data_IF_756261611883
#
_entry.id   IF_756261611883
#
_cell.length_a   1.000
_cell.length_b   1.000
_cell.length_c   1.000
_cell.angle_alpha   90.00
_cell.angle_beta   90.00
_cell.angle_gamma   90.00
#
_symmetry.space_group_name_H-M   'P 1'
#
loop_
_entity.id
_entity.type
_entity.pdbx_description
1 polymer ?
#
# COMPACT_ATOMS: atom_id res chain seq x y z
N UNK A 1 13.21 17.63 17.21
CA UNK A 1 13.17 18.18 16.02
C UNK A 1 12.90 16.47 15.28
N UNK A 2 11.98 16.81 14.01
CA UNK A 2 11.73 15.76 13.06
C UNK A 2 12.90 15.73 12.18
N UNK A 3 13.20 14.43 11.60
CA UNK A 3 13.65 14.43 10.37
C UNK A 3 13.46 13.62 9.43
N UNK A 4 13.61 14.14 8.01
CA UNK A 4 13.13 14.27 6.72
C UNK A 4 13.77 13.75 5.87
N UNK A 5 13.38 12.83 5.07
CA UNK A 5 14.05 12.28 4.00
C UNK A 5 13.58 12.61 2.32
N UNK A 6 14.87 13.29 1.49
CA UNK A 6 14.86 13.74 0.93
C UNK A 6 14.80 12.44 -0.91
N UNK A 7 13.73 12.35 -1.30
CA UNK A 7 13.69 11.56 -2.70
C UNK A 7 13.82 12.35 -3.61
N UNK A 8 14.34 11.74 -5.20
CA UNK A 8 14.47 12.64 -5.82
C UNK A 8 12.90 12.65 -6.90
N UNK A 9 13.05 13.52 -7.99
CA UNK A 9 11.77 13.89 -8.56
C UNK A 9 11.60 12.71 -9.70
N UNK A 10 10.34 12.46 -9.51
CA UNK A 10 9.72 11.44 -10.60
C UNK A 10 10.82 10.08 -9.93
N UNK A 11 11.14 9.76 -9.41
CA UNK A 11 11.72 8.35 -8.95
C UNK A 11 10.82 7.61 -7.85
N UNK A 12 10.11 7.35 -8.12
CA UNK A 12 8.42 6.45 -7.39
C UNK A 12 9.45 5.05 -6.47
N UNK A 13 9.71 4.38 -7.04
CA UNK A 13 10.28 3.00 -7.29
C UNK A 13 11.42 3.87 -5.76
N UNK A 14 11.92 4.29 -5.24
CA UNK A 14 12.77 4.54 -4.32
C UNK A 14 12.04 5.25 -3.15
N UNK A 15 10.61 5.03 -3.26
CA UNK A 15 9.64 5.18 -2.00
C UNK A 15 9.04 4.63 -1.84
N UNK A 16 9.59 3.56 -0.62
CA UNK A 16 9.09 2.82 -0.21
C UNK A 16 8.14 2.74 0.00
N UNK A 17 7.19 3.33 0.24
CA UNK A 17 5.43 3.63 0.44
C UNK A 17 4.59 2.82 -0.73
N UNK A 18 5.53 2.84 -1.98
CA UNK A 18 4.80 2.76 -2.98
C UNK A 18 4.57 1.18 -3.37
N UNK A 19 6.05 0.38 -2.99
CA UNK A 19 5.65 -0.88 -3.00
C UNK A 19 4.82 -1.08 -1.58
N UNK A 20 4.72 -0.85 -0.43
CA UNK A 20 3.43 -0.89 0.66
C UNK A 20 2.18 -0.54 -0.19
N UNK A 21 1.78 0.27 -0.98
CA UNK A 21 0.34 0.38 -1.65
C UNK A 21 0.06 -0.34 -2.84
N UNK A 22 1.34 -0.97 -3.43
CA UNK A 22 1.30 -2.11 -4.48
C UNK A 22 0.71 -3.26 -4.12
N UNK A 23 1.32 -3.64 -3.47
CA UNK A 23 0.69 -4.90 -2.44
C UNK A 23 -0.57 -4.53 -1.93
N UNK A 24 -0.86 -3.97 -0.89
CA UNK A 24 -2.36 -3.65 -0.77
C UNK A 24 -3.46 -3.38 -1.66
N UNK A 25 -2.96 -3.03 -2.75
CA UNK A 25 -4.24 -2.77 -3.51
C UNK A 25 -3.96 -4.15 -4.72
N UNK A 26 -3.32 -4.70 -4.74
CA UNK A 26 -2.71 -5.64 -5.41
C UNK A 26 -3.96 -7.14 -4.33
N UNK A 27 -3.67 -7.28 -3.22
CA UNK A 27 -4.91 -7.46 -2.30
C UNK A 27 -6.11 -7.30 -2.23
N UNK A 28 -6.28 -6.14 -2.29
CA UNK A 28 -8.06 -5.88 -2.30
C UNK A 28 -8.78 -5.58 -3.88
N UNK A 29 -8.03 -5.94 -4.80
CA UNK A 29 -8.53 -6.18 -6.07
C UNK A 29 -8.85 -7.44 -6.46
N UNK A 30 -8.06 -8.48 -5.46
CA UNK A 30 -8.23 -9.76 -6.20
C UNK A 30 -9.41 -9.80 -5.12
N UNK A 31 -10.20 -9.16 -3.94
CA UNK A 31 -11.28 -9.81 -2.82
C UNK A 31 -12.03 -9.04 -2.87
N UNK A 32 -12.15 -7.75 -3.37
CA UNK A 32 -13.53 -6.33 -3.11
C UNK A 32 -14.65 -7.09 -4.01
N UNK A 33 -15.00 -8.39 -4.59
CA UNK A 33 -16.27 -8.79 -5.16
C UNK A 33 -17.06 -7.54 -6.09
N UNK A 34 -15.79 -6.79 -6.68
CA UNK A 34 -16.45 -5.73 -7.37
C UNK A 34 -17.82 -4.99 -6.88
N UNK A 35 -17.87 -4.81 -5.72
CA UNK A 35 -18.91 -4.50 -4.49
C UNK A 35 -18.24 -2.96 -4.09
N UNK A 36 -18.73 -2.03 -3.39
CA UNK A 36 -18.03 -0.45 -3.01
C UNK A 36 -17.95 -1.44 -1.37
N UNK A 37 -19.20 -2.07 -0.70
CA UNK A 37 -19.12 -2.58 0.94
C UNK A 37 -17.95 -3.85 0.45
N UNK A 38 -17.50 -5.00 -0.23
CA UNK A 38 -16.20 -5.58 -0.47
C UNK A 38 -14.89 -4.73 -0.49
N UNK A 39 -14.98 -3.55 -0.97
CA UNK A 39 -14.07 -2.60 -1.07
C UNK A 39 -13.39 -2.25 0.38
N UNK A 40 -14.74 -1.47 0.59
CA UNK A 40 -14.31 -1.00 2.34
C UNK A 40 -13.97 -2.25 3.37
N UNK A 41 -14.92 -3.75 3.02
CA UNK A 41 -14.01 -4.76 3.95
C UNK A 41 -12.40 -4.98 3.73
N UNK A 42 -12.31 -4.89 2.21
CA UNK A 42 -11.05 -5.21 1.95
C UNK A 42 -9.26 -4.69 1.68
N UNK A 43 -9.70 -3.12 2.10
CA UNK A 43 -9.05 -2.24 2.09
C UNK A 43 -8.29 -2.57 3.34
N UNK A 44 -8.79 -2.94 4.20
CA UNK A 44 -8.22 -2.57 5.66
C UNK A 44 -7.63 -3.94 5.97
N UNK A 45 -7.50 -5.11 5.67
CA UNK A 45 -7.62 -6.22 5.24
C UNK A 45 -6.27 -6.32 4.43
N UNK A 46 -6.20 -5.88 3.16
CA UNK A 46 -4.77 -5.56 2.55
C UNK A 46 -3.91 -4.97 3.07
N UNK A 47 -3.97 -3.58 3.87
CA UNK A 47 -2.92 -2.69 4.38
C UNK A 47 -2.64 -3.60 5.74
N UNK A 48 -3.20 -4.87 6.57
CA UNK A 48 -2.67 -5.58 7.49
C UNK A 48 -1.88 -7.12 7.04
N UNK A 49 -2.51 -7.22 5.97
CA UNK A 49 -1.52 -8.33 5.25
C UNK A 49 -0.18 -7.93 4.89
N UNK A 50 0.19 -6.48 4.79
CA UNK A 50 1.81 -5.55 4.31
C UNK A 50 2.41 -5.98 5.06
N UNK A 51 3.34 -6.77 5.59
CA UNK A 51 4.39 -6.89 6.13
C UNK A 51 5.24 -5.89 6.12
N UNK A 52 5.61 -4.63 7.00
CA UNK A 52 6.92 -3.93 6.92
C UNK A 52 7.93 -4.10 7.19
N UNK A 53 8.25 -6.15 7.18
CA UNK A 53 9.31 -6.29 7.84
C UNK A 53 9.87 -6.51 5.86
N UNK A 54 9.51 -6.56 5.23
CA UNK A 54 9.73 -7.01 3.88
C UNK A 54 10.03 -5.52 2.91
N UNK A 55 10.10 -4.27 3.40
CA UNK A 55 10.06 -2.65 3.41
C UNK A 55 10.98 -2.02 3.72
#
# INVERSE_FOLDING_TARGET
>A
GQKVIFYPKFHCEINFIEHFWCSAKYYTRENYQYSLEGLRETIPCGLDLVSTATI
#
